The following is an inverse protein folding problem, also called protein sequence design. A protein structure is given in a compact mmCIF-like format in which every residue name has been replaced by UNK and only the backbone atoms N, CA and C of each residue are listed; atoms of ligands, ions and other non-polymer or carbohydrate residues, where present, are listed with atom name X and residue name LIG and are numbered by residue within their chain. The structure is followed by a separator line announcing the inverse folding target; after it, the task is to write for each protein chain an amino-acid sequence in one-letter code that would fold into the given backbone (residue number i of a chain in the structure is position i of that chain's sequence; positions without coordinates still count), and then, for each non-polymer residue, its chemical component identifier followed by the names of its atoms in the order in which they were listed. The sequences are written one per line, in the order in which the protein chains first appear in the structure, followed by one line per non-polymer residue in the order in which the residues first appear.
data_IF_457061721665
#
_entry.id   IF_457061721665
#
_cell.length_a   1.000
_cell.length_b   1.000
_cell.length_c   1.000
_cell.angle_alpha   90.00
_cell.angle_beta   90.00
_cell.angle_gamma   90.00
#
_symmetry.space_group_name_H-M   'P 1'
#
loop_
_entity.id
_entity.type
_entity.pdbx_description
1 polymer ?
#
# COMPACT_ATOMS: atom_id res chain seq x y z
N UNK A 1 -0.68 -1.03 19.16
CA UNK A 1 -1.36 -0.03 18.51
C UNK A 1 -2.55 -0.59 18.40
N UNK A 2 -3.10 -1.62 17.87
CA UNK A 2 -4.69 -2.44 18.22
C UNK A 2 -5.01 -2.78 19.14
N UNK A 3 -4.47 -3.06 19.89
CA UNK A 3 -5.06 -3.16 21.50
C UNK A 3 -5.12 -1.97 22.26
N UNK A 4 -4.31 -0.78 22.16
CA UNK A 4 -4.44 0.39 22.59
C UNK A 4 -5.62 1.19 22.09
N UNK A 5 -5.95 1.24 20.47
CA UNK A 5 -7.36 0.99 20.18
C UNK A 5 -8.62 0.61 20.66
N UNK A 6 -8.68 -0.56 20.78
CA UNK A 6 -9.20 -1.32 21.37
C UNK A 6 -9.89 -0.56 22.95
N UNK A 7 -9.10 -0.65 23.52
CA UNK A 7 -9.08 -0.28 25.36
C UNK A 7 -9.37 1.32 24.96
N UNK A 8 -9.38 2.12 24.36
CA UNK A 8 -9.37 3.52 24.11
C UNK A 8 -11.09 3.24 23.57
N UNK A 9 -11.56 2.49 22.74
CA UNK A 9 -12.66 2.40 22.64
C UNK A 9 -13.25 2.01 23.89
N UNK A 10 -13.68 0.85 24.11
CA UNK A 10 -14.17 0.65 25.61
C UNK A 10 -13.74 1.59 26.88
N UNK A 11 -12.91 2.64 27.10
CA UNK A 11 -12.60 3.60 27.79
C UNK A 11 -13.29 4.81 27.48
N UNK A 12 -13.82 5.21 26.37
CA UNK A 12 -14.27 6.45 26.02
C UNK A 12 -15.43 6.37 25.16
N UNK A 13 -15.91 5.04 24.93
CA UNK A 13 -17.12 4.95 24.49
C UNK A 13 -17.19 5.69 22.56
N UNK A 14 -16.01 5.76 22.41
CA UNK A 14 -16.04 6.53 20.75
C UNK A 14 -15.36 5.79 19.85
N UNK A 15 -15.76 5.05 18.40
CA UNK A 15 -14.69 4.22 17.63
C UNK A 15 -13.50 4.98 16.93
N UNK A 16 -12.97 4.33 18.13
CA UNK A 16 -11.36 4.24 17.55
C UNK A 16 -11.04 3.54 17.02
N UNK A 17 -10.13 3.92 15.74
CA UNK A 17 -9.68 2.73 15.06
C UNK A 17 -8.10 2.66 14.28
N UNK A 18 -7.51 2.05 14.04
CA UNK A 18 -6.35 2.22 13.18
C UNK A 18 -6.18 2.23 11.90
N UNK A 19 -6.12 3.54 11.41
CA UNK A 19 -5.87 3.83 9.84
C UNK A 19 -4.65 4.02 9.36
N UNK A 20 -4.50 3.36 8.23
CA UNK A 20 -3.40 3.07 7.23
C UNK A 20 -3.61 4.59 6.13
N UNK A 21 -3.10 5.56 6.60
CA UNK A 21 -3.41 6.68 5.95
C UNK A 21 -2.66 6.77 4.68
N UNK A 22 -3.31 7.39 3.63
CA UNK A 22 -2.84 7.88 2.10
C UNK A 22 -1.18 7.93 2.20
N UNK A 23 -0.99 8.87 2.92
CA UNK A 23 -0.19 9.81 2.75
C UNK A 23 0.50 10.77 1.42
N UNK A 24 -0.21 10.24 0.48
CA UNK A 24 0.71 11.69 -0.35
C UNK A 24 1.28 12.54 -0.58
N UNK A 25 0.33 13.81 0.07
CA UNK A 25 1.18 14.86 0.53
C UNK A 25 1.87 14.96 1.63
N UNK A 26 1.91 13.84 2.67
CA UNK A 26 2.40 13.46 4.22
C UNK A 26 3.88 13.19 4.28
N UNK A 27 3.93 12.02 3.10
CA UNK A 27 5.21 10.84 2.82
C UNK A 27 6.22 11.55 2.44
N UNK A 28 5.94 12.87 1.80
CA UNK A 28 7.50 13.93 1.24
C UNK A 28 7.51 14.69 2.62
N UNK A 29 6.60 15.41 3.43
CA UNK A 29 6.26 16.17 4.25
C UNK A 29 7.33 15.49 5.51
N UNK A 30 7.16 14.65 5.94
CA UNK A 30 7.81 14.12 7.68
C UNK A 30 9.37 13.57 6.77
N UNK A 31 9.73 13.68 5.73
CA UNK A 31 11.26 13.19 5.62
C UNK A 31 11.97 14.32 5.75
N UNK A 32 11.68 15.72 5.08
CA UNK A 32 12.29 16.90 5.12
C UNK A 32 12.59 17.40 6.66
N UNK A 33 11.60 17.25 7.02
CA UNK A 33 11.89 17.66 8.88
C UNK A 33 12.60 16.54 9.63
N UNK A 34 12.74 15.04 9.01
CA UNK A 34 13.35 14.45 9.98
C UNK A 34 14.88 14.08 9.62
N UNK A 35 14.70 14.88 8.30
CA UNK A 35 16.09 14.81 7.77
C UNK A 35 16.91 16.13 8.55
N UNK A 36 16.20 17.19 8.72
CA UNK A 36 16.86 18.55 9.79
C UNK A 36 17.13 17.81 11.53
N UNK A 37 16.25 17.07 11.49
CA UNK A 37 15.99 16.92 13.21
C UNK A 37 18.01 15.69 13.54
N UNK A 38 17.88 14.99 12.43
CA UNK A 38 18.62 13.80 12.41
C UNK A 38 19.49 13.64 11.69
N UNK A 39 19.50 14.46 10.25
CA UNK A 39 20.25 14.23 9.10
C UNK A 39 20.13 13.22 8.72
N UNK A 40 21.15 12.59 6.60
CA UNK A 40 20.99 11.50 6.45
C UNK A 40 20.81 10.27 6.97
N UNK A 41 20.00 9.48 6.66
CA UNK A 41 19.83 8.22 7.57
C UNK A 41 20.29 6.93 6.10
N UNK A 42 20.86 6.31 5.63
CA UNK A 42 20.63 5.59 4.43
C UNK A 42 19.66 4.55 4.49
N UNK A 43 18.86 4.68 3.47
CA UNK A 43 17.51 3.51 3.47
C UNK A 43 16.34 4.49 4.04
N UNK A 44 16.30 5.48 4.84
CA UNK A 44 15.46 6.12 5.47
C UNK A 44 15.55 7.61 5.12
N UNK A 45 15.98 8.64 5.80
CA UNK A 45 16.26 10.03 5.02
C UNK A 45 16.96 10.25 4.03
N UNK A 46 17.43 9.77 3.12
CA UNK A 46 18.33 9.48 1.86
C UNK A 46 17.22 9.92 0.50
N UNK A 47 16.19 8.99 1.03
CA UNK A 47 14.74 9.15 0.24
C UNK A 47 14.63 10.01 0.48
N UNK A 48 13.11 10.42 -0.77
CA UNK A 48 12.10 11.57 -0.65
C UNK A 48 11.09 11.58 -0.11
N UNK A 49 10.43 10.81 0.28
CA UNK A 49 9.37 9.75 0.70
C UNK A 49 9.91 8.61 1.56
N UNK A 50 8.65 8.69 2.86
CA UNK A 50 8.53 7.34 3.11
C UNK A 50 7.30 6.71 2.55
N UNK A 51 7.90 4.95 2.65
CA UNK A 51 6.74 4.65 2.17
C UNK A 51 5.79 4.19 2.91
N UNK A 52 4.71 3.97 2.25
CA UNK A 52 3.47 4.20 3.19
C UNK A 52 2.82 2.84 3.97
N UNK A 53 2.15 3.48 5.29
CA UNK A 53 1.74 2.62 6.01
C UNK A 53 2.44 1.18 6.16
N UNK A 54 1.87 0.11 5.31
CA UNK A 54 2.76 -1.26 5.99
C UNK A 54 3.33 -2.05 4.53
N UNK A 55 3.27 -1.05 3.62
CA UNK A 55 3.57 -1.63 2.02
C UNK A 55 5.00 -1.73 2.02
N UNK A 56 5.34 -2.91 1.17
CA UNK A 56 6.58 -2.99 0.56
C UNK A 56 6.78 -1.82 -0.18
N UNK A 57 8.35 -1.31 -0.15
CA UNK A 57 8.92 -0.22 -0.68
C UNK A 57 8.95 -0.59 -2.43
N UNK A 58 8.06 0.51 -2.81
CA UNK A 58 7.83 0.39 -4.76
C UNK A 58 8.78 -0.54 -5.04
N UNK A 59 9.97 0.24 -4.62
CA UNK A 59 11.64 -0.80 -5.57
C UNK A 59 11.97 -1.80 -4.79
N UNK A 60 11.67 -2.68 -3.88
CA UNK A 60 11.93 -3.67 -3.63
C UNK A 60 11.79 -5.10 -4.70
N UNK A 61 13.10 -5.48 -5.06
CA UNK A 61 12.46 -7.28 -5.61
C UNK A 61 11.28 -8.09 -4.62
N UNK A 62 10.19 -8.14 -5.18
CA UNK A 62 9.15 -9.18 -4.70
C UNK A 62 8.21 -9.88 -5.41
N UNK A 63 7.71 -11.09 -5.33
CA UNK A 63 6.88 -11.75 -6.08
C UNK A 63 5.51 -11.20 -5.95
N UNK A 64 4.83 -11.37 -6.37
CA UNK A 64 3.26 -10.44 -6.54
C UNK A 64 2.68 -11.41 -5.20
N UNK A 65 2.90 -12.63 -5.04
CA UNK A 65 2.55 -13.68 -4.22
C UNK A 65 3.32 -13.18 -2.80
N UNK A 66 4.33 -13.23 -2.20
CA UNK A 66 4.78 -13.17 -1.45
C UNK A 66 4.54 -11.21 -0.78
N UNK A 67 4.24 -10.53 -1.88
CA UNK A 67 3.79 -9.27 -1.60
C UNK A 67 2.14 -9.15 -0.52
N UNK A 68 1.35 -9.91 -1.52
CA UNK A 68 0.27 -10.59 -1.11
C UNK A 68 0.03 -10.91 0.62
N UNK A 69 0.84 -11.66 0.98
CA UNK A 69 1.35 -12.87 2.04
C UNK A 69 1.42 -11.74 2.93
N UNK A 70 2.58 -10.89 2.50
CA UNK A 70 3.18 -10.22 3.92
C UNK A 70 2.60 -8.82 4.33
N UNK A 71 1.84 -8.53 3.08
CA UNK A 71 1.11 -6.93 4.05
C UNK A 71 -0.82 -7.52 4.35
N UNK A 72 -1.28 -8.83 3.57
CA UNK A 72 -2.73 -9.02 3.91
C UNK A 72 -2.61 -9.00 6.16
N UNK A 73 -1.84 -9.54 6.42
CA UNK A 73 -2.29 -9.84 8.19
C UNK A 73 -2.65 -7.98 8.50
N UNK A 74 -1.86 -7.05 8.22
CA UNK A 74 -1.90 -5.47 7.88
C UNK A 74 -3.92 -5.25 8.09
N UNK A 75 -4.11 -5.94 7.09
CA UNK A 75 -5.92 -5.33 6.64
C UNK A 75 -6.81 -5.75 7.71
N UNK A 76 -6.67 -6.73 8.70
CA UNK A 76 -7.00 -6.73 10.27
C UNK A 76 -6.79 -6.09 11.14
N UNK A 77 -5.37 -5.39 11.01
CA UNK A 77 -4.67 -4.57 12.05
C UNK A 77 -5.70 -3.26 12.07
N UNK A 78 -5.56 -2.84 10.31
CA UNK A 78 -5.76 -1.68 10.11
C UNK A 78 -7.47 -1.32 9.52
N UNK A 79 -8.24 -1.61 10.95
CA UNK A 79 -9.56 -2.04 10.79
C UNK A 79 -10.51 -0.74 9.99
N UNK A 80 -10.42 0.64 9.77
CA UNK A 80 -11.19 1.61 9.33
C UNK A 80 -10.62 2.38 8.17
N UNK A 81 -9.23 1.69 7.58
CA UNK A 81 -8.86 1.68 6.25
C UNK A 81 -7.43 0.63 6.04
N UNK A 82 -7.57 0.09 4.80
CA UNK A 82 -6.78 -0.55 4.50
C UNK A 82 -6.44 -0.27 2.75
N UNK A 83 -5.39 -0.46 2.43
CA UNK A 83 -5.62 -1.54 0.81
C UNK A 83 -3.87 -1.59 0.56
N UNK A 84 -3.69 -2.83 -0.14
CA UNK A 84 -2.44 -3.16 -1.05
C UNK A 84 -2.78 -2.78 -2.27
N UNK A 85 -1.47 -2.56 -3.00
CA UNK A 85 -1.23 -1.96 -4.53
C UNK A 85 -0.39 -3.37 -5.29
N UNK A 86 -1.16 -4.07 -6.35
CA UNK A 86 0.35 -5.04 -7.14
C UNK A 86 0.52 -4.17 -7.89
N UNK A 87 1.98 -3.68 -8.05
CA UNK A 87 2.44 -3.70 -9.79
C UNK A 87 2.79 -4.73 -10.35
N UNK A 88 2.03 -4.60 -11.65
CA UNK A 88 2.14 -5.53 -12.75
C UNK A 88 2.79 -4.98 -14.36
N UNK A 89 3.79 -5.54 -14.91
CA UNK A 89 4.16 -4.93 -16.15
C UNK A 89 3.64 -4.65 -17.15
N UNK A 90 3.30 -3.75 -17.84
CA UNK A 90 2.31 -3.62 -18.91
C UNK A 90 0.74 -3.99 -18.68
N UNK A 91 -0.29 -3.73 -19.65
CA UNK A 91 -1.65 -4.15 -19.13
C UNK A 91 -1.62 -5.40 -19.09
N UNK A 92 -2.28 -5.92 -18.09
CA UNK A 92 -2.51 -7.46 -17.95
C UNK A 92 -3.26 -7.65 -18.49
N UNK A 93 -3.85 -9.17 -18.67
CA UNK A 93 -4.46 -9.84 -19.18
C UNK A 93 -5.76 -10.02 -18.28
N UNK A 94 -7.01 -10.18 -18.62
CA UNK A 94 -8.18 -10.64 -17.32
C UNK A 94 -7.94 -11.56 -16.88
N UNK A 95 -7.13 -12.56 -17.57
CA UNK A 95 -7.27 -14.01 -16.74
C UNK A 95 -5.76 -13.64 -15.74
N UNK A 96 -5.16 -13.20 -15.92
CA UNK A 96 -3.87 -12.34 -14.71
C UNK A 96 -4.34 -11.93 -13.75
N UNK A 97 -5.34 -10.94 -14.30
CA UNK A 97 -5.97 -10.19 -12.58
C UNK A 97 -6.54 -11.39 -12.22
N UNK A 98 -7.42 -11.63 -13.09
CA UNK A 98 -8.33 -12.90 -12.08
C UNK A 98 -7.50 -14.27 -11.32
N UNK A 99 -6.18 -14.07 -11.59
CA UNK A 99 -5.63 -14.94 -10.79
C UNK A 99 -5.13 -14.86 -9.41
N UNK A 100 -4.44 -13.55 -9.69
CA UNK A 100 -3.94 -12.46 -8.77
C UNK A 100 -5.26 -12.32 -7.60
N UNK A 101 -6.51 -12.13 -8.10
CA UNK A 101 -7.49 -11.56 -7.06
C UNK A 101 -8.17 -12.83 -6.39
N UNK A 102 -7.93 -14.11 -7.04
CA UNK A 102 -8.45 -15.78 -6.47
C UNK A 102 -7.00 -16.26 -5.48
N UNK A 103 -5.95 -15.49 -6.01
CA UNK A 103 -5.14 -15.87 -5.11
C UNK A 103 -5.24 -14.58 -3.78
N UNK A 104 -5.49 -13.89 -4.10
CA UNK A 104 -5.95 -12.82 -2.59
C UNK A 104 -6.83 -13.37 -2.06
N UNK A 105 -8.31 -13.86 -2.70
CA UNK A 105 -9.49 -13.96 -1.85
C UNK A 105 -8.95 -15.40 -0.98
N UNK A 106 -8.42 -16.08 -2.25
CA UNK A 106 -8.79 -17.72 -1.54
C UNK A 106 -7.76 -17.97 -0.39
N UNK A 107 -6.61 -17.50 -0.66
CA UNK A 107 -5.24 -17.96 0.36
C UNK A 107 -5.02 -16.87 1.82
N UNK A 108 -5.69 -15.64 1.99
CA UNK A 108 -5.59 -14.58 2.53
C UNK A 108 -6.26 -13.66 3.34
N UNK A 109 -6.84 -12.73 3.81
CA UNK A 109 -7.40 -12.18 4.46
C UNK A 109 -7.30 -10.36 3.61
N UNK A 110 -7.04 -10.51 2.55
CA UNK A 110 -6.71 -9.02 1.56
C UNK A 110 -8.49 -9.46 1.17
N UNK A 111 -8.78 -7.52 1.98
CA UNK A 111 -10.14 -7.29 1.54
C UNK A 111 -9.92 -6.04 0.56
N UNK A 112 -8.80 -4.70 0.66
CA UNK A 112 -9.31 -4.36 -0.54
C UNK A 112 -8.01 -4.07 -1.28
N UNK A 113 -8.17 -4.27 -2.61
CA UNK A 113 -6.61 -4.59 -3.44
C UNK A 113 -6.78 -3.84 -4.63
N UNK A 114 -5.77 -2.71 -5.18
CA UNK A 114 -5.67 -2.07 -5.83
C UNK A 114 -4.07 -3.14 -7.01
N UNK A 115 -4.69 -3.18 -8.65
CA UNK A 115 -3.57 -3.54 -9.31
C UNK A 115 -3.46 -2.16 -10.32
N UNK A 116 -1.86 -1.88 -10.25
CA UNK A 116 -1.59 -0.59 -11.07
C UNK A 116 -0.74 -1.22 -11.98
N UNK A 117 -0.87 -0.47 -13.36
CA UNK A 117 -0.31 -0.90 -14.04
C UNK A 117 0.08 0.28 -15.03
N UNK A 118 0.59 0.17 -15.86
CA UNK A 118 0.52 1.69 -17.17
C UNK A 118 -0.22 1.14 -18.16
N UNK A 119 -1.46 2.26 -18.28
CA UNK A 119 -2.24 2.23 -19.53
C UNK A 119 -1.57 3.49 -20.60
N UNK A 120 -0.98 3.06 -21.96
CA UNK A 120 -1.04 4.38 -22.78
C UNK A 120 -1.72 3.83 -23.79
N UNK A 121 -2.63 5.45 -24.22
CA UNK A 121 -3.26 5.49 -25.34
C UNK A 121 -2.78 6.63 -26.14
N UNK A 122 -3.02 6.34 -27.19
CA UNK A 122 -3.19 8.19 -28.36
C UNK A 122 -4.40 8.75 -28.33
N UNK A 123 -4.78 10.11 -27.24
CA UNK A 123 -5.90 10.84 -27.87
C UNK A 123 -6.30 11.02 -29.44
N UNK A 124 -5.01 11.05 -30.55
CA UNK A 124 -5.76 11.74 -31.62
C UNK A 124 -6.18 10.40 -32.29
N UNK A 125 -5.36 9.07 -32.25
CA UNK A 125 -5.97 8.24 -33.35
C UNK A 125 -6.78 7.01 -32.34
N UNK A 126 -6.88 7.24 -30.99
CA UNK A 126 -7.16 6.02 -30.08
C UNK A 126 -6.50 4.64 -29.98
N UNK A 127 -5.19 4.48 -30.12
CA UNK A 127 -4.38 3.48 -30.41
C UNK A 127 -4.00 2.93 -28.68
N UNK A 128 -4.00 2.20 -28.30
CA UNK A 128 -3.27 2.07 -27.58
C UNK A 128 -1.94 1.23 -28.01
N UNK A 129 -0.95 2.23 -27.19
CA UNK A 129 0.47 1.98 -27.28
C UNK A 129 0.96 0.77 -26.16
N UNK A 130 1.27 -0.78 -26.55
CA UNK A 130 1.83 -1.81 -26.02
C UNK A 130 3.31 -1.07 -24.98
#
# INVERSE_FOLDING_TARGET
IRAFIDRSTEETKLNWSCYATPAEGLSGKFIKKDKKAFGVIKGITDKDYYTNSFHIPVNYPISIKDKIDIEAPYHKLCNAGHISYIEVDDCPSGEAIMDILNYAYKNTNISYLGINFHIRYCKNCGKYLN
#
